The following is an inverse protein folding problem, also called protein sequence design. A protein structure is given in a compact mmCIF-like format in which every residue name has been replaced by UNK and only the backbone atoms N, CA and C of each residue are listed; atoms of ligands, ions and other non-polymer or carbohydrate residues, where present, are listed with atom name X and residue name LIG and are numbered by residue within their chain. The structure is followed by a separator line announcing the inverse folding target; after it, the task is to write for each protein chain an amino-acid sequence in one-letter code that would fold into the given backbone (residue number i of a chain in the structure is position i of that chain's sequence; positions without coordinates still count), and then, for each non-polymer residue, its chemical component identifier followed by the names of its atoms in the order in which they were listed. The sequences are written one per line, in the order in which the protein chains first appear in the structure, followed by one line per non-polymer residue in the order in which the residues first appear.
data_IF_231400322310
#
_entry.id   IF_231400322310
#
_cell.length_a   1.000
_cell.length_b   1.000
_cell.length_c   1.000
_cell.angle_alpha   90.00
_cell.angle_beta   90.00
_cell.angle_gamma   90.00
#
_symmetry.space_group_name_H-M   'P 1'
#
loop_
_entity.id
_entity.type
_entity.pdbx_description
1 polymer ?
#
# COMPACT_ATOMS: atom_id res chain seq x y z
N UNK A 1 -3.57 2.34 -7.67
CA UNK A 1 -4.70 2.12 -7.84
C UNK A 1 -5.25 2.68 -8.85
N UNK A 2 -6.71 2.60 -9.27
CA UNK A 2 -7.52 3.19 -10.59
C UNK A 2 -7.62 4.39 -9.78
N UNK A 3 -7.66 5.69 -10.30
CA UNK A 3 -7.87 6.90 -9.58
C UNK A 3 -9.56 7.69 -10.20
N UNK A 4 -10.09 6.31 -10.59
CA UNK A 4 -11.52 6.81 -10.39
C UNK A 4 -12.37 5.74 -9.62
N UNK A 5 -11.80 5.26 -9.12
CA UNK A 5 -12.51 4.08 -7.85
C UNK A 5 -12.22 5.15 -6.55
N UNK A 6 -10.88 6.01 -6.32
CA UNK A 6 -10.85 6.76 -5.40
C UNK A 6 -11.69 8.12 -5.15
N UNK A 7 -12.24 7.98 -6.64
CA UNK A 7 -13.06 9.91 -6.69
C UNK A 7 -14.36 9.40 -5.92
N UNK A 8 -14.80 8.37 -5.85
CA UNK A 8 -16.24 7.52 -6.19
C UNK A 8 -15.98 7.22 -4.05
N UNK A 9 -15.13 7.22 -3.68
CA UNK A 9 -15.24 6.84 -1.91
C UNK A 9 -15.17 8.09 -1.61
N UNK A 10 -16.39 8.19 0.04
CA UNK A 10 -15.85 8.62 0.79
C UNK A 10 -14.89 9.50 1.48
N UNK A 11 -14.89 10.31 2.62
CA UNK A 11 -13.56 10.59 2.74
C UNK A 11 -13.39 9.91 4.22
N UNK A 12 -14.07 9.39 4.93
CA UNK A 12 -13.93 8.12 5.47
C UNK A 12 -12.86 6.85 5.29
N UNK A 13 -13.99 6.51 4.01
CA UNK A 13 -13.61 5.48 3.08
C UNK A 13 -12.10 5.43 2.26
N UNK A 14 -11.45 6.31 2.40
CA UNK A 14 -10.06 6.96 1.51
C UNK A 14 -9.46 7.14 3.10
N UNK A 15 -9.50 7.41 4.63
CA UNK A 15 -8.90 7.41 5.22
C UNK A 15 -8.87 6.12 5.86
N UNK A 16 -9.19 4.89 5.58
CA UNK A 16 -9.34 3.69 5.98
C UNK A 16 -8.30 3.30 4.61
N UNK A 17 -8.89 3.32 3.77
CA UNK A 17 -7.74 2.70 2.68
C UNK A 17 -6.58 3.42 3.02
N UNK A 18 -6.11 4.46 3.27
CA UNK A 18 -4.54 4.54 3.54
C UNK A 18 -4.39 4.29 4.01
N UNK A 19 -4.65 4.33 5.95
CA UNK A 19 -4.36 3.48 6.88
C UNK A 19 -4.02 2.55 6.35
N UNK A 20 -4.69 1.42 5.68
CA UNK A 20 -4.39 0.35 5.05
C UNK A 20 -3.09 -0.08 4.06
N UNK A 21 -2.78 0.90 2.77
CA UNK A 21 -2.06 0.56 2.47
C UNK A 21 -0.93 0.94 3.64
N UNK A 22 -0.69 1.91 4.18
CA UNK A 22 0.50 2.56 5.11
C UNK A 22 0.62 1.21 5.58
N UNK A 23 0.38 0.63 6.21
CA UNK A 23 0.42 -0.66 7.31
C UNK A 23 0.75 -1.74 6.37
N UNK A 24 0.47 -1.84 4.83
CA UNK A 24 0.46 -2.93 4.10
C UNK A 24 2.43 -2.74 3.69
N UNK A 25 2.45 -1.12 3.34
CA UNK A 25 3.66 -0.46 2.69
C UNK A 25 4.88 -0.95 4.20
N UNK A 26 4.34 -0.25 5.48
CA UNK A 26 5.36 -1.04 6.17
C UNK A 26 5.57 -2.18 6.38
N UNK A 27 4.98 -3.47 6.64
CA UNK A 27 4.95 -4.62 6.31
C UNK A 27 6.05 -5.13 5.69
N UNK A 28 6.14 -4.68 3.86
CA UNK A 28 6.80 -4.58 2.82
C UNK A 28 8.12 -4.21 3.47
N UNK A 29 8.16 -2.99 4.07
CA UNK A 29 9.43 -2.73 4.28
C UNK A 29 10.06 -3.77 5.78
N UNK A 30 9.65 -4.25 6.63
CA UNK A 30 10.16 -4.97 7.26
C UNK A 30 10.54 -6.79 6.69
N UNK A 31 9.89 -7.33 5.82
CA UNK A 31 10.26 -8.08 5.18
C UNK A 31 10.95 -7.97 3.95
N UNK A 32 11.76 -6.72 3.17
CA UNK A 32 12.64 -6.35 2.73
C UNK A 32 13.36 -6.40 3.65
N UNK A 33 13.39 -5.99 4.64
CA UNK A 33 14.61 -5.22 5.96
C UNK A 33 15.44 -7.26 6.35
N UNK A 34 14.01 -7.72 6.86
CA UNK A 34 14.52 -9.39 7.21
C UNK A 34 15.16 -9.97 6.33
N UNK A 35 15.61 -9.51 5.00
CA UNK A 35 15.96 -10.10 3.91
C UNK A 35 14.80 -12.00 3.18
N UNK A 36 13.68 -11.87 4.33
CA UNK A 36 12.80 -12.69 3.29
C UNK A 36 11.59 -11.94 2.28
N UNK A 37 11.87 -10.38 1.69
CA UNK A 37 11.41 -10.25 0.84
C UNK A 37 11.44 -10.47 -0.90
N UNK A 38 11.22 -12.00 -0.97
CA UNK A 38 11.65 -12.65 -2.31
C UNK A 38 11.10 -11.93 -3.60
N UNK A 39 9.86 -11.16 -3.65
CA UNK A 39 9.51 -10.14 -4.74
C UNK A 39 9.81 -8.79 -4.83
N UNK A 40 11.01 -8.44 -5.16
CA UNK A 40 11.46 -6.81 -4.61
C UNK A 40 10.32 -5.65 -5.62
N UNK A 41 9.81 -6.28 -6.64
CA UNK A 41 8.95 -4.72 -7.02
C UNK A 41 7.75 -4.35 -6.20
N UNK A 42 7.56 -5.46 -5.33
CA UNK A 42 6.21 -5.25 -4.41
C UNK A 42 6.34 -3.97 -4.00
N UNK A 43 7.23 -3.32 -3.79
CA UNK A 43 7.82 -2.63 -3.04
C UNK A 43 7.59 -1.48 -3.71
N UNK A 44 7.33 -1.16 -4.77
CA UNK A 44 7.22 0.04 -6.49
C UNK A 44 5.95 -0.14 -6.44
N UNK A 45 4.84 -1.07 -6.43
CA UNK A 45 3.85 -1.13 -6.67
C UNK A 45 2.82 -0.51 -5.61
N UNK A 46 3.23 -0.64 -4.08
CA UNK A 46 2.39 0.18 -3.09
C UNK A 46 2.27 1.94 -3.10
N UNK A 47 3.31 2.34 -3.82
CA UNK A 47 3.49 3.87 -4.44
C UNK A 47 3.01 3.93 -5.81
N UNK A 48 2.21 3.52 -6.57
CA UNK A 48 1.89 3.98 -7.80
C UNK A 48 0.81 3.81 -8.07
#
# INVERSE_FOLDING_TARGET
MKAQELREKSVEELNTELLNLLREQFNLRMQAASGQLQQTHLLKTSAS
#
